data_IF_919606180851
#
_entry.id   IF_919606180851
#
_cell.length_a   1.000
_cell.length_b   1.000
_cell.length_c   1.000
_cell.angle_alpha   90.00
_cell.angle_beta   90.00
_cell.angle_gamma   90.00
#
_symmetry.space_group_name_H-M   'P 1'
#
loop_
_entity.id
_entity.type
_entity.pdbx_description
1 polymer ?
#
# COMPACT_ATOMS: atom_id res chain seq x y z
N UNK A 1 -3.05 -8.26 20.88
CA UNK A 1 -4.72 -8.06 21.32
C UNK A 1 -5.67 -8.60 21.84
N UNK A 2 -6.19 -8.34 23.07
CA UNK A 2 -7.52 -8.98 23.89
C UNK A 2 -8.29 -9.17 23.02
N UNK A 3 -8.67 -10.38 22.94
CA UNK A 3 -10.04 -10.63 22.31
C UNK A 3 -11.12 -11.02 23.29
N UNK A 4 -12.10 -9.97 23.10
CA UNK A 4 -13.43 -9.97 24.07
C UNK A 4 -13.93 -11.20 24.42
N UNK A 5 -13.46 -11.70 25.10
CA UNK A 5 -14.59 -12.99 25.42
C UNK A 5 -16.32 -12.57 25.94
N UNK A 6 -16.44 -13.02 24.68
CA UNK A 6 -18.27 -12.98 25.14
C UNK A 6 -19.03 -13.77 26.30
N UNK A 7 -19.26 -13.08 26.98
CA UNK A 7 -19.84 -13.57 27.75
C UNK A 7 -21.21 -14.88 27.59
N UNK A 8 -21.55 -15.71 27.19
CA UNK A 8 -22.26 -16.80 26.36
C UNK A 8 -23.74 -16.67 27.03
N UNK A 9 -23.08 -16.49 28.55
CA UNK A 9 -24.45 -16.72 29.63
C UNK A 9 -24.65 -15.13 30.11
N UNK A 10 -24.41 -14.00 29.89
CA UNK A 10 -24.74 -13.01 30.38
C UNK A 10 -25.76 -12.31 29.89
N UNK A 11 -27.15 -11.78 30.43
CA UNK A 11 -27.65 -10.85 29.82
C UNK A 11 -27.91 -9.07 28.89
N UNK A 12 -26.94 -9.25 29.86
CA UNK A 12 -26.43 -7.68 30.07
C UNK A 12 -24.81 -7.59 28.58
N UNK A 13 -25.58 -7.35 27.21
CA UNK A 13 -24.22 -7.33 26.31
C UNK A 13 -24.02 -5.35 26.46
N UNK A 14 -22.67 -5.44 26.48
CA UNK A 14 -21.80 -4.08 26.75
C UNK A 14 -21.15 -4.10 25.48
N UNK A 15 -21.30 -5.15 24.11
CA UNK A 15 -20.75 -5.49 23.00
C UNK A 15 -21.15 -4.34 22.32
N UNK A 16 -20.03 -3.64 21.44
CA UNK A 16 -20.19 -2.69 20.20
C UNK A 16 -21.40 -3.20 19.40
N UNK A 17 -22.62 -2.31 19.00
CA UNK A 17 -23.57 -2.59 17.74
C UNK A 17 -22.61 -2.93 16.74
N UNK A 18 -23.06 -3.79 15.96
CA UNK A 18 -23.08 -3.86 14.61
C UNK A 18 -23.97 -4.17 13.41
N UNK A 19 -23.78 -3.51 12.12
CA UNK A 19 -24.70 -2.91 11.25
C UNK A 19 -25.87 -4.13 11.27
N UNK A 20 -25.90 -5.29 11.86
CA UNK A 20 -26.86 -6.29 11.48
C UNK A 20 -27.73 -6.65 13.24
N UNK A 21 -27.66 -5.68 14.05
CA UNK A 21 -28.56 -5.53 15.48
C UNK A 21 -29.03 -4.52 15.63
N UNK A 22 -28.94 -4.07 14.69
CA UNK A 22 -30.12 -2.53 15.18
C UNK A 22 -31.34 -2.13 14.51
N UNK A 23 -32.39 -1.45 14.44
CA UNK A 23 -33.53 -1.18 13.70
C UNK A 23 -33.08 -0.09 12.63
N UNK A 24 -34.46 -0.13 11.63
CA UNK A 24 -34.02 0.52 10.32
C UNK A 24 -32.89 1.54 10.30
N UNK A 25 -33.26 2.77 10.56
CA UNK A 25 -32.96 3.51 10.87
C UNK A 25 -31.29 3.60 11.56
N UNK A 26 -30.84 2.66 11.84
CA UNK A 26 -29.21 2.68 12.02
C UNK A 26 -28.87 1.51 10.93
N UNK A 27 -27.90 2.76 10.57
CA UNK A 27 -26.42 3.35 9.55
C UNK A 27 -25.20 2.87 9.89
N UNK A 28 -24.26 1.79 10.16
CA UNK A 28 -23.15 1.78 10.27
C UNK A 28 -22.17 1.49 9.11
N UNK A 29 -20.99 2.12 8.85
CA UNK A 29 -20.10 2.07 7.86
C UNK A 29 -19.24 0.94 8.22
N UNK A 30 -18.31 -0.33 6.72
CA UNK A 30 -18.24 -1.20 7.31
C UNK A 30 -16.11 -0.64 6.94
N UNK A 31 -15.92 0.33 6.79
CA UNK A 31 -14.48 1.17 6.26
C UNK A 31 -14.52 0.92 5.25
N UNK A 32 -15.86 0.68 4.05
CA UNK A 32 -15.94 0.75 2.88
C UNK A 32 -15.60 2.73 2.14
N UNK A 33 -14.73 3.07 1.26
CA UNK A 33 -14.71 4.47 0.59
C UNK A 33 -16.01 4.81 0.42
N UNK A 34 -15.99 6.34 0.63
CA UNK A 34 -17.35 7.07 -0.01
C UNK A 34 -16.68 7.34 -1.38
N UNK A 35 -16.79 6.55 -2.56
CA UNK A 35 -16.46 6.98 -3.74
C UNK A 35 -18.07 7.71 -4.43
N UNK A 36 -18.99 7.62 -3.97
CA UNK A 36 -19.79 8.88 -4.56
C UNK A 36 -19.57 10.10 -5.26
N UNK A 37 -20.14 10.82 -6.07
CA UNK A 37 -19.71 12.49 -6.28
C UNK A 37 -20.92 12.47 -5.64
N UNK A 38 -19.81 13.48 -4.39
CA UNK A 38 -20.48 14.32 -3.90
C UNK A 38 -21.37 16.04 -4.94
N UNK A 39 -22.75 16.06 -4.46
CA UNK A 39 -22.90 17.37 -5.16
C UNK A 39 -22.99 18.61 -4.01
N UNK A 40 -21.80 19.79 -4.31
CA UNK A 40 -21.92 21.16 -3.69
C UNK A 40 -22.82 21.87 -3.71
N UNK A 41 -23.54 21.48 -2.83
CA UNK A 41 -25.17 22.64 -3.41
C UNK A 41 -25.43 23.95 -2.93
N UNK A 42 -24.08 24.55 -2.15
CA UNK A 42 -24.24 25.98 -1.59
C UNK A 42 -23.21 26.34 -2.92
N UNK A 43 -23.10 27.01 -3.62
CA UNK A 43 -23.37 28.05 -4.61
C UNK A 43 -23.69 28.89 -4.51
N UNK A 44 -23.54 30.08 -4.48
CA UNK A 44 -23.99 31.50 -3.94
C UNK A 44 -25.14 31.32 -5.12
N UNK A 45 -26.16 32.39 -4.55
CA UNK A 45 -27.56 33.04 -5.60
C UNK A 45 -26.81 33.19 -6.84
N UNK A 46 -27.44 33.80 -7.75
CA UNK A 46 -26.85 34.70 -8.76
C UNK A 46 -26.47 35.96 -8.41
N UNK A 47 -26.90 36.54 -7.43
CA UNK A 47 -26.73 37.83 -6.80
C UNK A 47 -25.19 37.55 -5.72
N UNK A 48 -24.47 36.49 -5.58
CA UNK A 48 -23.57 36.19 -4.74
C UNK A 48 -23.58 35.59 -2.98
N UNK A 49 -25.17 36.00 -2.84
CA UNK A 49 -25.93 35.63 -1.66
C UNK A 49 -25.72 34.18 -1.41
N UNK A 50 -24.85 34.02 -0.15
CA UNK A 50 -24.96 32.47 0.45
C UNK A 50 -26.34 31.77 0.66
N UNK A 51 -27.10 30.94 -0.05
CA UNK A 51 -27.80 30.10 0.21
C UNK A 51 -27.56 28.84 1.39
N UNK A 52 -28.91 29.38 2.56
CA UNK A 52 -28.96 28.66 3.76
C UNK A 52 -27.48 27.30 3.64
N UNK A 53 -27.14 27.55 5.52
CA UNK A 53 -25.78 27.06 5.75
C UNK A 53 -26.17 25.27 6.01
N UNK A 54 -27.67 24.57 5.54
CA UNK A 54 -28.22 23.36 6.10
C UNK A 54 -28.04 22.46 5.05
N UNK A 55 -27.30 22.55 3.97
CA UNK A 55 -27.52 21.91 3.38
C UNK A 55 -25.52 21.21 2.67
N UNK A 56 -25.21 20.40 3.76
CA UNK A 56 -23.89 19.70 3.49
C UNK A 56 -24.01 18.67 2.49
N UNK A 57 -23.95 18.34 1.43
CA UNK A 57 -23.61 17.88 0.17
C UNK A 57 -24.54 16.76 0.56
N UNK A 58 -25.61 16.66 -0.50
CA UNK A 58 -26.29 15.44 -1.47
C UNK A 58 -24.77 14.14 -1.91
N UNK A 59 -25.49 13.29 -1.51
CA UNK A 59 -24.80 12.02 -1.95
C UNK A 59 -25.31 12.14 -3.28
N UNK A 60 -24.88 11.53 -4.35
CA UNK A 60 -25.92 11.60 -5.95
C UNK A 60 -25.64 9.86 -6.09
N UNK A 61 -26.26 9.91 -7.21
CA UNK A 61 -25.97 8.09 -7.64
C UNK A 61 -25.01 8.16 -8.66
N UNK A 62 -23.61 9.05 -8.28
CA UNK A 62 -23.03 8.95 -9.75
C UNK A 62 -21.75 8.69 -9.02
N UNK A 63 -20.91 7.87 -9.75
CA UNK A 63 -19.50 7.01 -9.01
C UNK A 63 -18.69 8.58 -9.57
N UNK A 64 -17.46 8.79 -7.89
CA UNK A 64 -16.78 9.86 -8.40
C UNK A 64 -15.47 9.05 -9.10
N UNK A 65 -15.00 8.92 -10.49
CA UNK A 65 -13.95 7.70 -10.89
C UNK A 65 -12.67 8.27 -9.85
N UNK A 66 -12.60 9.53 -9.90
CA UNK A 66 -10.93 10.18 -8.91
C UNK A 66 -10.66 9.74 -7.92
N UNK A 67 -11.96 8.84 -7.30
CA UNK A 67 -11.78 8.30 -5.65
C UNK A 67 -11.82 6.92 -5.55
N UNK A 68 -12.35 6.44 -6.74
CA UNK A 68 -12.42 4.86 -6.88
C UNK A 68 -10.90 4.36 -7.19
N UNK A 69 -10.59 3.33 -5.75
CA UNK A 69 -8.76 3.13 -5.88
C UNK A 69 -8.84 2.04 -7.00
N UNK A 70 -7.91 1.94 -7.79
CA UNK A 70 -7.35 1.23 -8.88
C UNK A 70 -6.00 0.67 -8.08
N UNK A 71 -5.92 -1.03 -8.78
CA UNK A 71 -5.20 -1.70 -8.27
C UNK A 71 -4.27 -1.98 -9.39
N UNK A 72 -3.08 -1.36 -9.47
CA UNK A 72 -2.49 -1.36 -10.77
C UNK A 72 -1.61 -2.75 -10.65
N UNK A 73 -1.41 -3.37 -11.77
CA UNK A 73 -1.09 -4.52 -11.99
C UNK A 73 -0.18 -4.36 -12.98
N UNK A 74 1.57 -4.70 -13.02
CA UNK A 74 2.42 -3.76 -14.24
C UNK A 74 2.31 -4.98 -14.69
N UNK A 75 2.40 -4.95 -16.47
CA UNK A 75 2.57 -5.76 -17.54
C UNK A 75 3.82 -6.79 -17.13
N UNK A 76 3.42 -8.05 -17.79
CA UNK A 76 5.01 -9.09 -18.09
C UNK A 76 4.61 -9.74 -16.42
N UNK A 77 3.88 -9.73 -15.38
CA UNK A 77 3.71 -10.49 -13.90
C UNK A 77 3.10 -11.54 -14.61
N UNK A 78 2.60 -11.96 -14.96
CA UNK A 78 2.06 -13.65 -15.57
C UNK A 78 3.39 -14.16 -16.27
N UNK A 79 4.58 -13.47 -16.79
CA UNK A 79 5.39 -14.13 -17.07
C UNK A 79 6.81 -15.27 -15.87
N UNK A 80 6.11 -16.27 -15.63
CA UNK A 80 6.57 -17.47 -14.63
C UNK A 80 8.42 -17.78 -14.64
N UNK A 81 8.86 -16.71 -15.50
CA UNK A 81 10.40 -17.26 -15.15
C UNK A 81 11.52 -16.58 -14.73
N UNK A 82 10.63 -15.21 -13.70
CA UNK A 82 11.70 -14.25 -13.12
C UNK A 82 11.40 -14.07 -11.62
N UNK A 83 10.37 -14.17 -10.97
CA UNK A 83 10.04 -14.17 -9.66
C UNK A 83 9.20 -14.95 -8.52
N UNK A 84 9.05 -15.50 -7.72
CA UNK A 84 8.51 -16.18 -7.50
C UNK A 84 7.96 -16.12 -5.52
N UNK A 85 7.21 -15.99 -5.16
CA UNK A 85 6.90 -15.98 -3.76
C UNK A 85 8.38 -16.57 -3.02
N UNK A 86 8.40 -17.80 -3.49
CA UNK A 86 9.57 -19.27 -2.90
C UNK A 86 10.85 -18.56 -3.32
N UNK A 87 11.72 -19.50 -2.58
CA UNK A 87 13.46 -19.49 -3.32
C UNK A 87 13.75 -21.04 -3.02
N UNK A 88 13.98 -21.44 -4.28
CA UNK A 88 14.74 -22.78 -4.08
C UNK A 88 16.23 -22.68 -3.08
N UNK A 89 16.40 -23.75 -1.84
CA UNK A 89 17.08 -23.82 -0.99
C UNK A 89 17.84 -25.00 -1.70
N UNK A 90 18.91 -25.12 -2.39
CA UNK A 90 19.34 -26.14 -3.00
C UNK A 90 21.21 -25.43 -3.31
N UNK A 91 21.62 -26.41 -4.27
CA UNK A 91 23.33 -26.18 -4.67
C UNK A 91 22.90 -24.86 -6.08
N UNK A 92 24.15 -24.24 -5.52
CA UNK A 92 24.04 -22.82 -6.43
C UNK A 92 24.05 -22.80 -7.86
N UNK A 93 25.23 -24.50 -8.25
CA UNK A 93 24.51 -24.69 -9.45
C UNK A 93 23.67 -24.71 -9.92
N UNK A 94 22.62 -25.52 -9.45
CA UNK A 94 21.17 -25.55 -9.60
C UNK A 94 20.62 -24.28 -9.44
N UNK A 95 21.09 -22.88 -9.72
CA UNK A 95 20.38 -21.95 -9.07
C UNK A 95 20.05 -21.52 -7.73
N UNK A 96 20.15 -22.72 -6.85
CA UNK A 96 19.74 -22.68 -5.41
C UNK A 96 20.88 -21.49 -4.74
N UNK A 97 19.64 -20.99 -3.00
CA UNK A 97 20.23 -19.67 -2.43
C UNK A 97 20.70 -20.55 -1.55
N UNK A 98 21.86 -19.87 -0.58
CA UNK A 98 22.26 -21.01 0.59
C UNK A 98 21.46 -21.06 1.58
N UNK A 99 21.24 -21.78 2.35
CA UNK A 99 20.40 -22.87 3.59
C UNK A 99 20.69 -21.00 4.37
N UNK A 100 21.84 -20.53 4.55
CA UNK A 100 22.48 -19.49 5.86
C UNK A 100 22.63 -18.02 4.83
N UNK A 101 21.79 -17.48 4.19
CA UNK A 101 22.48 -16.22 3.47
C UNK A 101 22.80 -15.10 4.59
N UNK A 102 24.32 -14.36 3.98
CA UNK A 102 24.70 -13.29 4.74
C UNK A 102 23.37 -12.29 4.97
N UNK A 103 23.49 -11.59 6.12
CA UNK A 103 21.70 -10.61 6.25
C UNK A 103 23.29 -9.20 5.18
N UNK A 104 21.61 -9.05 4.73
CA UNK A 104 21.96 -7.71 3.54
C UNK A 104 22.06 -8.01 2.13
N UNK A 105 22.51 -6.95 1.69
CA UNK A 105 23.23 -7.34 0.34
C UNK A 105 24.77 -7.63 0.10
N UNK A 106 24.69 -8.68 -0.31
CA UNK A 106 26.05 -9.94 -0.82
C UNK A 106 27.11 -8.47 -1.18
N UNK A 107 27.98 -8.14 -0.60
CA UNK A 107 29.36 -6.98 -0.99
C UNK A 107 28.82 -6.08 -1.46
N UNK A 108 27.91 -5.25 -0.51
CA UNK A 108 27.04 -4.05 -0.21
C UNK A 108 27.99 -2.95 0.91
N UNK A 109 28.38 -2.39 0.71
CA UNK A 109 28.37 -0.70 1.29
C UNK A 109 27.87 -1.15 2.64
N UNK A 110 27.83 -1.49 3.53
CA UNK A 110 27.21 -1.34 4.84
C UNK A 110 26.66 0.10 5.39
N UNK A 111 25.32 -0.14 5.97
CA UNK A 111 24.80 1.00 6.52
C UNK A 111 25.53 2.10 7.43
N UNK A 112 25.60 2.85 7.54
CA UNK A 112 26.13 3.85 8.81
C UNK A 112 24.87 3.86 9.64
N UNK A 113 25.60 4.65 10.70
CA UNK A 113 24.42 5.29 11.70
C UNK A 113 23.93 6.31 11.23
N UNK A 114 24.35 7.11 10.54
CA UNK A 114 23.59 8.12 9.56
C UNK A 114 22.52 7.01 8.46
N UNK A 115 22.37 6.19 8.61
CA UNK A 115 21.20 5.43 7.71
C UNK A 115 20.84 5.45 6.23
N UNK A 116 20.12 6.07 5.96
CA UNK A 116 19.73 6.00 3.92
C UNK A 116 20.34 7.48 3.50
N UNK A 117 21.33 8.02 3.66
CA UNK A 117 21.76 9.01 3.07
C UNK A 117 22.21 8.95 1.64
N UNK A 118 22.34 10.33 1.28
CA UNK A 118 22.35 10.48 0.09
C UNK A 118 24.06 9.79 -0.29
N UNK A 119 25.13 10.02 0.53
CA UNK A 119 26.15 9.35 0.61
C UNK A 119 26.24 7.68 0.35
N UNK A 120 25.43 7.16 1.09
CA UNK A 120 24.99 5.45 1.42
C UNK A 120 24.53 5.38 -0.16
N UNK A 121 23.14 5.68 -0.88
CA UNK A 121 22.45 5.45 -2.07
C UNK A 121 23.78 5.69 -3.06
N UNK A 122 24.54 7.06 -3.02
CA UNK A 122 25.74 6.79 -3.91
C UNK A 122 26.86 5.85 -4.06
N UNK A 123 27.14 5.31 -3.03
CA UNK A 123 27.92 3.63 -2.94
C UNK A 123 27.20 2.90 -3.50
N UNK A 124 25.95 2.59 -2.78
CA UNK A 124 25.26 1.37 -3.72
C UNK A 124 25.12 1.45 -4.92
N UNK A 125 24.42 2.74 -5.71
CA UNK A 125 24.11 2.67 -6.98
C UNK A 125 25.61 2.70 -7.89
N UNK A 126 26.60 3.19 -7.30
CA UNK A 126 28.25 2.97 -7.90
C UNK A 126 28.45 1.81 -8.24
N UNK A 127 28.16 1.04 -7.00
CA UNK A 127 28.58 -0.49 -7.22
C UNK A 127 27.53 -1.62 -7.71
N UNK A 128 26.20 -0.99 -8.23
CA UNK A 128 25.23 -1.48 -9.25
C UNK A 128 25.61 -1.19 -10.20
N UNK A 129 26.39 -0.09 -10.77
CA UNK A 129 26.30 0.63 -12.31
C UNK A 129 27.62 -0.39 -12.98
N UNK A 130 28.80 -0.71 -11.72
CA UNK A 130 30.12 -1.41 -11.91
C UNK A 130 29.82 -2.76 -12.32
N UNK A 131 29.10 -3.35 -11.53
CA UNK A 131 28.91 -5.26 -11.82
C UNK A 131 27.54 -5.10 -12.99
N UNK A 132 26.80 -3.80 -13.28
CA UNK A 132 26.15 -4.50 -14.81
C UNK A 132 27.49 -3.88 -15.49
N UNK A 133 28.28 -3.35 -15.75
CA UNK A 133 28.85 -2.98 -16.94
C UNK A 133 30.18 -3.81 -16.50
N UNK A 134 30.00 -4.54 -15.85
CA UNK A 134 31.18 -6.18 -16.04
C UNK A 134 30.09 -7.51 -16.27
N UNK A 135 28.96 -7.20 -16.33
CA UNK A 135 28.09 -8.15 -16.55
C UNK A 135 27.78 -8.03 -18.39
N UNK A 136 27.52 -6.51 -18.72
CA UNK A 136 27.41 -6.60 -20.01
C UNK A 136 28.35 -6.40 -21.01
N UNK A 137 30.14 -6.68 -20.28
CA UNK A 137 31.15 -6.50 -21.21
C UNK A 137 31.54 -4.70 -21.82
N UNK A 138 31.41 -4.05 -20.97
CA UNK A 138 31.82 -2.51 -21.23
C UNK A 138 32.56 -2.05 -20.17
N UNK A 139 33.65 -1.52 -20.67
CA UNK A 139 34.81 -1.23 -19.94
C UNK A 139 34.16 0.13 -19.29
N UNK A 140 34.23 0.20 -18.16
CA UNK A 140 34.37 1.17 -17.09
C UNK A 140 35.76 2.47 -17.18
N UNK A 141 35.08 3.30 -17.64
CA UNK A 141 36.00 4.68 -17.26
C UNK A 141 35.51 5.29 -16.21
N UNK A 142 36.99 5.23 -15.12
CA UNK A 142 36.57 5.79 -14.24
C UNK A 142 36.75 7.60 -13.93
N UNK A 143 35.65 7.71 -14.01
CA UNK A 143 35.74 9.65 -13.81
C UNK A 143 35.83 10.42 -12.36
#
# INVERSE_FOLDING_TARGET
MFRATSALFSKASRLPLTSKKANKDFYKGTGALNVLRRKRIALADRKGQQLDKKTWTLMTHRLDELRVPAYIVPPGLNDTNNLRPYVYRGSEEAGGTPVNPKSGYPDGPRMTSAGFDAAYYRKVSGGVYQRRAVKDGVAIEEK
#
